data_IF_709461696690
#
_entry.id   IF_709461696690
#
_cell.length_a   1.000
_cell.length_b   1.000
_cell.length_c   1.000
_cell.angle_alpha   90.00
_cell.angle_beta   90.00
_cell.angle_gamma   90.00
#
_symmetry.space_group_name_H-M   'P 1'
#
loop_
_entity.id
_entity.type
_entity.pdbx_description
1 polymer ?
#
# COMPACT_ATOMS: atom_id res chain seq x y z
N UNK A 1 -15.46 -19.58 -25.86
CA UNK A 1 -14.41 -18.89 -26.06
C UNK A 1 -13.94 -19.14 -27.51
N UNK A 2 -14.03 -17.99 -28.76
CA UNK A 2 -13.19 -18.13 -29.54
C UNK A 2 -12.07 -18.86 -29.61
N UNK A 3 -11.49 -19.33 -30.12
CA UNK A 3 -9.83 -19.89 -30.57
C UNK A 3 -8.93 -18.51 -30.45
N UNK A 4 -9.21 -17.63 -31.61
CA UNK A 4 -8.80 -16.36 -31.47
C UNK A 4 -8.59 -15.49 -30.21
N UNK A 5 -9.54 -15.02 -30.06
CA UNK A 5 -9.74 -14.75 -27.97
C UNK A 5 -8.79 -14.98 -27.31
N UNK A 6 -8.80 -16.15 -27.19
CA UNK A 6 -7.67 -17.03 -26.11
C UNK A 6 -6.58 -16.87 -26.55
N UNK A 7 -5.60 -16.98 -27.99
CA UNK A 7 -4.82 -16.90 -28.45
C UNK A 7 -4.42 -15.41 -28.35
N UNK A 8 -5.54 -14.42 -27.91
CA UNK A 8 -4.98 -12.77 -27.93
C UNK A 8 -4.36 -12.74 -26.79
N UNK A 9 -5.30 -12.89 -26.15
CA UNK A 9 -5.05 -13.13 -23.97
C UNK A 9 -3.48 -13.73 -23.49
N UNK A 10 -3.55 -14.85 -24.34
CA UNK A 10 -2.62 -15.56 -23.91
C UNK A 10 -1.00 -14.44 -24.46
N UNK A 11 -1.23 -14.60 -25.41
CA UNK A 11 -0.72 -13.78 -26.34
C UNK A 11 -0.14 -12.31 -25.85
N UNK A 12 -1.01 -11.68 -25.29
CA UNK A 12 -0.32 -10.26 -25.03
C UNK A 12 0.38 -10.69 -23.16
N UNK A 13 -0.19 -11.66 -22.63
CA UNK A 13 0.32 -12.22 -21.25
C UNK A 13 1.49 -12.41 -21.53
N UNK A 14 1.62 -12.96 -22.50
CA UNK A 14 3.37 -13.78 -22.90
C UNK A 14 4.08 -12.41 -23.42
N UNK A 15 3.53 -11.41 -24.37
CA UNK A 15 4.07 -10.62 -24.76
C UNK A 15 4.51 -9.32 -23.64
N UNK A 16 3.57 -9.17 -21.95
CA UNK A 16 3.85 -8.38 -21.06
C UNK A 16 4.84 -8.79 -20.49
N UNK A 17 4.97 -10.47 -19.92
CA UNK A 17 5.43 -11.33 -19.33
C UNK A 17 7.64 -10.84 -20.10
N UNK A 18 7.78 -11.12 -21.41
CA UNK A 18 8.48 -11.00 -22.47
C UNK A 18 9.15 -9.52 -22.15
N UNK A 19 8.49 -8.39 -22.16
CA UNK A 19 8.84 -7.15 -22.18
C UNK A 19 9.38 -6.91 -20.71
N UNK A 20 8.67 -7.22 -19.67
CA UNK A 20 9.30 -6.88 -18.15
C UNK A 20 10.01 -8.02 -17.87
N UNK A 21 10.40 -9.08 -18.31
CA UNK A 21 11.30 -10.55 -17.53
C UNK A 21 12.37 -10.10 -18.46
N UNK A 22 12.47 -10.03 -19.72
CA UNK A 22 13.51 -10.35 -20.70
C UNK A 22 14.12 -9.09 -21.73
N UNK A 23 13.17 -7.99 -21.65
CA UNK A 23 13.64 -6.58 -22.46
C UNK A 23 13.79 -5.84 -21.40
N UNK A 24 13.17 -5.92 -20.13
CA UNK A 24 13.70 -5.24 -19.02
C UNK A 24 12.86 -3.62 -19.19
N UNK A 25 11.62 -3.21 -20.29
CA UNK A 25 10.86 -2.49 -19.88
C UNK A 25 10.42 -1.75 -18.84
N UNK A 26 10.02 -0.95 -18.90
CA UNK A 26 9.14 -0.19 -17.59
C UNK A 26 7.84 -1.11 -17.93
N UNK A 27 7.16 -1.46 -16.43
CA UNK A 27 5.52 -2.25 -16.10
C UNK A 27 4.46 -1.51 -17.22
N UNK A 28 5.04 0.20 -17.06
CA UNK A 28 4.04 0.73 -17.59
C UNK A 28 4.15 0.54 -18.87
N UNK A 29 5.03 1.04 -20.05
CA UNK A 29 5.16 0.78 -21.08
C UNK A 29 4.99 -0.60 -21.31
N UNK A 30 5.29 -1.91 -20.83
CA UNK A 30 5.22 -3.16 -21.19
C UNK A 30 3.78 -3.35 -20.75
N UNK A 31 2.65 -2.49 -19.95
CA UNK A 31 1.44 -3.08 -20.03
C UNK A 31 0.55 -2.09 -21.10
N UNK A 32 1.24 -1.37 -21.51
CA UNK A 32 0.15 -0.44 -22.93
C UNK A 32 0.66 -0.76 -23.95
N UNK A 33 1.98 -1.67 -24.15
CA UNK A 33 2.22 -2.27 -25.78
C UNK A 33 1.42 -3.57 -25.59
N UNK A 34 1.28 -4.49 -24.48
CA UNK A 34 0.30 -5.35 -24.52
C UNK A 34 -0.77 -5.04 -24.56
N UNK A 35 -1.57 -4.27 -23.89
CA UNK A 35 -2.93 -3.91 -24.01
C UNK A 35 -3.29 -3.41 -25.26
N UNK A 36 -2.32 -2.84 -26.26
CA UNK A 36 -2.53 -2.14 -27.72
C UNK A 36 -2.22 -3.66 -28.46
N UNK A 37 -1.62 -4.70 -27.96
CA UNK A 37 -1.38 -5.64 -28.74
C UNK A 37 -2.40 -6.73 -28.53
N UNK A 38 -3.44 -6.74 -27.56
CA UNK A 38 -4.39 -7.45 -27.47
C UNK A 38 -5.36 -7.10 -28.01
N UNK A 39 -5.99 -6.01 -28.20
CA UNK A 39 -7.02 -4.80 -28.58
C UNK A 39 -7.08 -5.90 -30.25
N UNK A 40 -5.94 -5.11 -30.38
CA UNK A 40 -5.54 -5.48 -32.32
C UNK A 40 -5.84 -6.93 -33.00
N UNK A 41 -5.30 -7.74 -32.21
CA UNK A 41 -5.27 -9.54 -32.06
C UNK A 41 -6.90 -9.90 -31.63
N UNK A 42 -7.50 -9.33 -31.10
CA UNK A 42 -8.75 -10.30 -30.54
C UNK A 42 -9.87 -9.24 -31.60
N UNK A 43 -9.25 -8.13 -32.66
CA UNK A 43 -9.73 -7.86 -33.67
C UNK A 43 -10.73 -6.28 -33.73
N UNK A 44 -10.16 -5.76 -32.46
CA UNK A 44 -11.03 -4.39 -32.24
C UNK A 44 -10.04 -3.50 -33.70
N UNK A 45 -10.97 -2.64 -33.57
CA UNK A 45 -10.25 -1.48 -34.78
C UNK A 45 -9.35 -0.38 -33.93
N UNK A 46 -8.53 -0.14 -34.71
CA UNK A 46 -7.32 1.19 -34.00
C UNK A 46 -8.10 2.22 -33.38
N UNK A 47 -9.09 2.61 -33.62
CA UNK A 47 -10.03 3.87 -32.74
C UNK A 47 -10.63 3.34 -31.63
N UNK A 48 -11.06 1.99 -31.99
CA UNK A 48 -11.55 1.51 -30.66
C UNK A 48 -10.47 1.37 -29.56
N UNK A 49 -9.34 0.86 -30.08
CA UNK A 49 -7.80 0.64 -29.17
C UNK A 49 -7.51 1.84 -28.55
N UNK A 50 -7.54 3.31 -29.40
CA UNK A 50 -7.38 4.39 -28.94
C UNK A 50 -8.14 4.96 -27.43
N UNK A 51 -9.34 5.02 -27.93
CA UNK A 51 -10.85 5.11 -27.18
C UNK A 51 -10.55 4.22 -25.83
N UNK A 52 -10.59 3.01 -25.86
CA UNK A 52 -10.38 2.42 -25.27
C UNK A 52 -8.99 2.27 -23.16
N UNK A 53 -7.86 3.13 -24.48
CA UNK A 53 -6.89 3.36 -23.83
C UNK A 53 -6.91 4.31 -23.00
N UNK A 54 -7.70 5.03 -23.58
CA UNK A 54 -8.67 6.89 -22.85
C UNK A 54 -9.19 6.40 -21.69
N UNK A 55 -10.07 5.50 -22.07
CA UNK A 55 -11.43 5.79 -21.18
C UNK A 55 -10.61 4.71 -19.86
N UNK A 56 -9.77 3.30 -19.90
CA UNK A 56 -9.08 2.10 -19.06
C UNK A 56 -8.40 3.18 -17.96
N UNK A 57 -7.72 3.94 -18.42
CA UNK A 57 -6.52 5.29 -17.90
C UNK A 57 -7.78 5.97 -17.43
N UNK A 58 -8.36 6.89 -17.83
CA UNK A 58 -9.27 7.69 -17.21
C UNK A 58 -9.98 7.08 -15.66
N UNK A 59 -11.03 5.99 -16.20
CA UNK A 59 -11.58 5.27 -14.85
C UNK A 59 -10.58 5.07 -13.36
N UNK A 60 -9.86 4.17 -14.15
CA UNK A 60 -8.51 3.91 -12.87
C UNK A 60 -8.10 4.88 -12.39
N UNK A 61 -7.61 5.88 -12.62
CA UNK A 61 -6.95 7.02 -12.38
C UNK A 61 -7.36 7.90 -11.45
N UNK A 62 -9.29 8.28 -11.82
CA UNK A 62 -10.27 8.92 -11.52
C UNK A 62 -10.03 8.73 -9.54
N UNK A 63 -10.12 7.05 -9.94
CA UNK A 63 -10.47 6.83 -8.24
C UNK A 63 -8.53 6.61 -7.42
N UNK A 64 -7.74 6.06 -8.00
CA UNK A 64 -6.51 5.86 -7.01
C UNK A 64 -5.57 6.62 -7.45
N UNK A 65 -5.08 8.07 -7.79
CA UNK A 65 -4.47 8.65 -8.11
C UNK A 65 -4.55 10.08 -6.73
N UNK A 66 -5.75 10.37 -6.36
CA UNK A 66 -5.95 10.99 -5.44
C UNK A 66 -5.34 10.17 -4.30
N UNK A 67 -5.91 9.07 -4.21
CA UNK A 67 -5.82 8.05 -2.91
C UNK A 67 -4.21 8.09 -2.17
N UNK A 68 -3.58 7.21 -3.81
CA UNK A 68 -1.89 7.06 -3.66
C UNK A 68 -1.76 8.52 -3.47
N UNK A 69 -1.58 9.55 -3.86
CA UNK A 69 -0.82 10.64 -4.16
C UNK A 69 -0.77 11.04 -2.21
N UNK A 70 -2.35 11.39 -1.74
CA UNK A 70 -2.28 12.19 -0.50
C UNK A 70 -1.86 10.09 0.90
N UNK A 71 -1.64 9.53 0.23
CA UNK A 71 -1.20 8.30 0.78
C UNK A 71 0.39 8.16 0.84
N UNK A 72 0.91 8.76 0.02
CA UNK A 72 2.15 8.68 -0.53
C UNK A 72 2.74 10.31 0.39
N UNK A 73 2.28 11.27 0.81
CA UNK A 73 2.78 12.65 1.31
C UNK A 73 2.67 12.03 2.63
N UNK A 74 1.06 11.67 3.25
CA UNK A 74 1.19 10.72 4.54
C UNK A 74 2.16 10.36 5.33
N UNK A 75 2.75 8.94 4.33
CA UNK A 75 3.90 8.34 4.57
C UNK A 75 5.36 9.16 4.61
N UNK A 76 5.59 9.97 3.93
CA UNK A 76 6.57 10.73 4.03
C UNK A 76 6.75 12.04 5.03
N UNK A 77 5.81 12.27 5.42
CA UNK A 77 5.72 13.27 6.34
C UNK A 77 6.02 12.69 7.64
N UNK A 78 5.32 11.65 8.23
CA UNK A 78 5.40 10.37 8.99
C UNK A 78 6.91 9.85 8.93
N UNK A 79 7.48 9.89 7.78
CA UNK A 79 8.83 9.05 7.88
C UNK A 79 9.63 10.24 8.40
N UNK A 80 9.64 11.27 7.42
CA UNK A 80 10.10 12.63 7.91
C UNK A 80 10.72 12.77 9.54
N UNK A 81 9.39 13.00 10.28
CA UNK A 81 9.19 13.25 11.44
C UNK A 81 9.88 11.79 12.61
N UNK A 82 10.36 10.84 11.84
CA UNK A 82 10.60 9.84 12.54
C UNK A 82 9.41 8.81 13.39
N UNK A 83 8.52 9.11 13.18
CA UNK A 83 7.43 8.10 13.48
C UNK A 83 7.56 7.28 12.81
N UNK A 84 7.66 6.26 12.06
CA UNK A 84 7.92 4.98 12.16
C UNK A 84 9.51 4.11 13.19
N UNK A 85 10.09 4.70 13.48
CA UNK A 85 11.24 4.57 14.13
C UNK A 85 10.90 4.71 15.33
N UNK A 86 9.68 5.65 15.72
CA UNK A 86 9.00 5.97 16.87
C UNK A 86 8.29 4.54 17.42
N UNK A 87 7.60 4.22 16.37
CA UNK A 87 6.54 3.25 16.78
C UNK A 87 7.29 1.60 16.96
N UNK A 88 8.29 1.88 16.14
CA UNK A 88 9.08 0.65 16.01
C UNK A 88 9.72 0.14 17.86
N UNK A 89 10.33 1.03 18.03
CA UNK A 89 11.34 1.29 19.59
C UNK A 89 9.58 1.45 20.58
N UNK A 90 8.83 1.86 20.56
CA UNK A 90 7.45 1.75 21.45
C UNK A 90 7.16 0.40 21.62
N UNK A 91 6.83 -0.32 20.48
CA UNK A 91 6.48 -1.53 20.50
C UNK A 91 7.72 -2.52 21.23
N UNK A 92 8.80 -2.48 20.69
CA UNK A 92 9.97 -3.19 21.33
C UNK A 92 9.89 -2.77 22.75
N UNK A 93 9.96 -1.52 22.96
CA UNK A 93 10.34 -1.54 24.42
C UNK A 93 8.62 -2.33 25.27
N UNK A 94 8.27 -2.16 24.83
CA UNK A 94 6.64 -2.30 25.53
C UNK A 94 6.46 -3.89 25.49
N UNK A 95 6.94 -4.36 24.32
CA UNK A 95 6.79 -5.84 24.35
C UNK A 95 7.94 -6.64 25.12
N UNK A 96 8.81 -5.84 25.07
CA UNK A 96 10.11 -7.06 25.48
C UNK A 96 11.31 -7.51 24.34
N UNK A 97 12.49 -7.58 24.97
CA UNK A 97 13.44 -8.70 23.89
C UNK A 97 12.89 -9.81 23.32
N UNK A 98 12.00 -10.53 24.77
CA UNK A 98 11.70 -11.91 24.44
C UNK A 98 10.50 -12.09 23.27
N UNK A 99 9.52 -11.06 23.18
CA UNK A 99 8.44 -10.87 22.15
C UNK A 99 9.45 -9.95 20.99
N UNK A 100 10.40 -9.61 20.65
CA UNK A 100 10.99 -9.02 19.88
C UNK A 100 10.51 -9.55 17.88
N UNK A 101 10.19 -10.43 18.11
CA UNK A 101 9.55 -10.74 16.82
C UNK A 101 7.85 -10.27 16.56
N UNK A 102 7.30 -10.26 17.44
CA UNK A 102 5.76 -9.71 17.41
C UNK A 102 5.90 -8.47 17.46
N UNK A 103 6.85 -7.46 18.42
CA UNK A 103 7.00 -6.35 17.95
C UNK A 103 7.28 -6.05 16.77
N UNK A 104 8.06 -6.72 15.70
CA UNK A 104 8.17 -6.22 14.35
C UNK A 104 7.45 -6.87 13.35
N UNK A 105 6.83 -7.82 13.88
CA UNK A 105 5.25 -8.62 13.18
C UNK A 105 4.51 -7.02 12.91
N UNK A 106 4.49 -6.29 14.13
CA UNK A 106 2.90 -5.80 14.40
C UNK A 106 3.84 -3.95 14.11
N UNK A 107 5.17 -3.93 14.12
CA UNK A 107 5.49 -2.25 13.68
C UNK A 107 5.62 -2.67 12.11
N UNK A 108 5.93 -3.75 10.75
CA UNK A 108 5.86 -3.40 9.82
C UNK A 108 4.44 -3.44 9.56
N UNK A 109 3.32 -4.40 10.23
CA UNK A 109 1.97 -4.15 9.65
C UNK A 109 1.37 -2.82 10.11
N UNK A 110 1.57 -1.90 10.88
CA UNK A 110 1.13 -0.79 10.97
C UNK A 110 1.63 0.60 10.05
N UNK A 111 3.05 0.46 10.01
CA UNK A 111 3.71 1.27 8.98
C UNK A 111 3.21 0.98 7.54
N UNK A 112 3.66 0.00 7.22
CA UNK A 112 2.90 -0.79 5.56
C UNK A 112 1.62 0.33 5.03
N UNK A 113 0.62 0.83 6.38
CA UNK A 113 -0.56 1.18 6.03
C UNK A 113 -0.31 2.43 5.24
N UNK A 114 0.28 3.58 5.86
CA UNK A 114 0.69 4.93 4.79
C UNK A 114 2.32 4.88 4.46
N UNK A 115 3.25 3.89 4.40
CA UNK A 115 3.94 3.83 3.88
C UNK A 115 4.97 3.05 3.57
N UNK A 116 5.70 3.34 2.26
CA UNK A 116 5.97 2.39 1.59
C UNK A 116 6.53 1.52 1.73
N UNK A 117 6.44 -0.19 1.33
CA UNK A 117 7.58 -0.98 1.49
C UNK A 117 8.80 -1.21 1.59
N UNK A 118 9.18 -0.52 0.69
CA UNK A 118 10.44 -0.46 0.25
C UNK A 118 11.49 0.50 1.48
N UNK A 119 10.37 1.69 1.15
CA UNK A 119 11.12 3.16 2.34
C UNK A 119 11.10 2.06 3.55
N UNK A 120 9.81 2.08 4.51
CA UNK A 120 9.80 1.09 5.53
C UNK A 120 10.95 0.34 5.94
N UNK A 121 11.18 -0.83 5.20
CA UNK A 121 12.29 -1.34 5.19
C UNK A 121 13.95 -1.21 5.55
N UNK A 122 14.13 0.00 4.97
CA UNK A 122 15.16 0.54 4.48
C UNK A 122 15.37 0.99 6.11
N UNK A 123 14.22 1.84 6.06
CA UNK A 123 14.54 2.56 7.66
C UNK A 123 14.53 1.76 8.96
N UNK A 124 13.56 0.72 8.68
CA UNK A 124 13.88 -0.17 10.15
C UNK A 124 15.13 -1.61 10.29
N UNK A 125 15.96 -1.91 8.95
CA UNK A 125 17.09 -2.02 8.97
C UNK A 125 17.89 -2.07 10.33
N UNK A 126 18.54 -0.50 10.61
CA UNK A 126 19.52 -0.09 11.29
C UNK A 126 18.83 -0.83 12.29
N UNK A 127 17.07 -0.60 13.42
CA UNK A 127 16.53 -1.05 14.50
C UNK A 127 16.97 -2.64 14.44
N UNK A 128 16.26 -3.65 13.06
CA UNK A 128 17.05 -5.24 13.18
C UNK A 128 18.32 -5.58 13.62
N UNK A 129 19.12 -5.17 12.58
CA UNK A 129 20.99 -5.03 13.20
C UNK A 129 21.09 -4.80 14.63
N UNK A 130 20.51 -3.38 15.14
CA UNK A 130 20.48 -3.41 16.72
C UNK A 130 20.12 -4.26 17.55
N UNK A 131 18.96 -4.58 16.88
CA UNK A 131 18.25 -5.79 17.95
C UNK A 131 18.73 -7.23 17.88
N UNK A 132 19.61 -7.45 16.85
CA UNK A 132 20.00 -8.58 16.53
C UNK A 132 21.79 -8.78 17.41
N UNK A 133 22.52 -7.62 17.11
CA UNK A 133 23.21 -7.34 18.08
C UNK A 133 23.26 -7.64 19.30
N UNK A 134 22.25 -6.71 20.03
CA UNK A 134 21.97 -6.99 21.33
C UNK A 134 21.33 -8.03 22.23
N UNK A 135 20.53 -9.01 21.60
CA UNK A 135 20.09 -10.11 21.56
C UNK A 135 21.25 -11.77 21.18
N UNK A 136 21.55 -11.46 20.51
CA UNK A 136 22.50 -12.56 19.78
C UNK A 136 21.89 -13.43 18.94
N UNK A 137 20.58 -13.05 18.54
CA UNK A 137 19.91 -14.06 17.82
C UNK A 137 20.17 -13.27 16.23
N UNK A 138 19.90 -14.39 15.55
CA UNK A 138 20.01 -14.62 13.71
C UNK A 138 19.40 -13.42 13.18
N UNK A 139 19.26 -12.41 12.31
CA UNK A 139 19.02 -11.29 11.54
C UNK A 139 17.68 -11.64 11.18
N UNK A 140 17.78 -12.97 10.78
CA UNK A 140 16.45 -13.72 9.90
C UNK A 140 14.96 -13.64 11.27
N UNK A 141 15.74 -13.88 11.89
CA UNK A 141 14.39 -14.10 13.16
C UNK A 141 13.79 -12.94 13.73
N UNK A 142 14.41 -11.89 13.35
CA UNK A 142 13.75 -10.25 13.45
C UNK A 142 13.18 -9.76 11.78
N UNK A 143 14.21 -10.13 10.66
CA UNK A 143 14.18 -9.40 9.18
C UNK A 143 12.63 -9.86 8.96
N UNK A 144 12.45 -11.82 9.25
CA UNK A 144 10.85 -12.26 8.17
C UNK A 144 9.95 -12.08 8.81
N UNK A 145 9.81 -12.00 10.09
CA UNK A 145 8.70 -11.13 10.69
C UNK A 145 8.47 -9.51 10.37
N UNK A 146 9.10 -8.84 10.53
CA UNK A 146 8.88 -7.72 9.86
C UNK A 146 8.33 -7.47 8.44
N UNK A 147 9.13 -7.81 7.30
CA UNK A 147 8.84 -8.36 5.85
C UNK A 147 7.53 -8.91 5.79
N UNK A 148 6.96 -9.95 6.63
CA UNK A 148 5.62 -10.50 6.63
C UNK A 148 4.64 -9.60 6.97
N UNK A 149 5.02 -9.10 7.90
CA UNK A 149 3.98 -7.83 8.47
C UNK A 149 3.76 -6.40 7.53
N UNK A 150 5.03 -5.99 6.69
CA UNK A 150 4.91 -4.92 5.92
C UNK A 150 4.23 -5.39 4.22
N UNK A 151 4.66 -6.79 3.96
CA UNK A 151 4.05 -7.31 2.89
C UNK A 151 2.77 -7.37 3.14
N UNK A 152 1.92 -8.44 3.93
CA UNK A 152 0.92 -8.67 3.82
C UNK A 152 -0.35 -7.27 4.18
N UNK A 153 0.41 -6.25 4.86
CA UNK A 153 -0.48 -5.23 4.85
C UNK A 153 -0.36 -4.14 3.64
N UNK A 154 0.73 -4.28 2.63
CA UNK A 154 0.92 -3.38 1.57
C UNK A 154 0.09 -4.47 0.79
N UNK A 155 -0.14 -5.72 0.45
CA UNK A 155 -0.34 -6.53 -0.46
C UNK A 155 -2.59 -6.87 -0.10
N UNK A 156 -2.78 -6.65 0.86
CA UNK A 156 -4.49 -6.82 1.29
C UNK A 156 -5.17 -5.87 2.11
N UNK A 157 -4.38 -4.59 2.40
CA UNK A 157 -4.87 -3.67 3.53
C UNK A 157 -5.07 -2.04 2.71
N UNK A 158 -5.77 -1.60 1.89
CA UNK A 158 -5.86 -0.22 1.60
C UNK A 158 -5.30 1.09 2.57
N UNK A 159 -4.66 1.98 2.05
CA UNK A 159 -4.55 2.49 1.15
C UNK A 159 -4.03 2.45 0.42
N UNK A 160 -3.13 0.91 -0.06
CA UNK A 160 -2.05 0.90 -1.24
C UNK A 160 -2.54 1.16 -2.19
N UNK A 161 -1.75 1.23 -3.62
CA UNK A 161 -2.33 1.19 -4.61
C UNK A 161 -2.76 0.10 -5.38
N UNK A 162 -2.76 -1.05 -5.11
CA UNK A 162 -2.87 -2.42 -5.39
C UNK A 162 -4.62 -2.97 -5.06
N UNK A 163 -4.69 -2.47 -3.88
CA UNK A 163 -5.81 -3.14 -2.93
C UNK A 163 -7.23 -2.28 -3.42
N UNK A 164 -6.55 -0.50 -3.67
CA UNK A 164 -7.32 0.37 -4.25
C UNK A 164 -7.84 0.09 -5.62
N UNK A 165 -6.94 -0.22 -6.26
CA UNK A 165 -7.46 -0.50 -7.69
C UNK A 165 -7.99 -1.63 -7.96
N UNK A 166 -7.91 -2.89 -7.10
CA UNK A 166 -8.28 -4.21 -7.25
C UNK A 166 -10.04 -3.34 -6.83
N UNK A 167 -10.15 -2.82 -5.17
CA UNK A 167 -11.74 -2.35 -4.78
C UNK A 167 -12.13 -1.57 -6.10
N UNK A 168 -11.78 -0.91 -7.09
CA UNK A 168 -12.57 0.17 -7.54
C UNK A 168 -12.66 -0.73 -9.13
N UNK A 169 -11.95 -1.88 -9.63
CA UNK A 169 -12.20 -2.66 -10.49
C UNK A 169 -13.14 -3.47 -10.03
N UNK A 170 -13.32 -3.83 -8.97
CA UNK A 170 -14.53 -4.90 -8.57
C UNK A 170 -15.68 -4.27 -8.53
N UNK A 171 -15.70 -2.73 -7.84
CA UNK A 171 -16.76 -2.40 -7.56
C UNK A 171 -17.23 -2.73 -5.86
N UNK A 172 -15.91 -2.66 -5.14
CA UNK A 172 -16.01 -3.36 -3.60
C UNK A 172 -15.49 -2.06 -2.68
N UNK A 173 -16.41 -1.50 -1.90
CA UNK A 173 -16.23 -0.69 -1.10
C UNK A 173 -14.97 -0.82 -0.18
N UNK A 174 -14.57 -0.21 0.08
CA UNK A 174 -13.00 -0.08 0.77
C UNK A 174 -12.93 -0.69 2.10
N UNK A 175 -14.32 -0.32 2.84
CA UNK A 175 -14.43 -0.49 4.05
C UNK A 175 -14.17 -2.94 4.29
N UNK A 176 -14.98 -2.90 3.48
CA UNK A 176 -15.37 -4.35 3.61
C UNK A 176 -13.74 -4.90 3.02
N UNK A 177 -12.88 -4.39 2.41
CA UNK A 177 -11.98 -4.97 1.71
C UNK A 177 -10.92 -4.65 3.04
N UNK A 178 -10.93 -3.81 3.78
CA UNK A 178 -9.99 -3.22 4.95
C UNK A 178 -10.19 -4.67 6.03
N UNK A 179 -11.76 -4.39 6.13
CA UNK A 179 -12.22 -5.69 7.28
C UNK A 179 -11.34 -7.25 6.62
N UNK A 180 -12.08 -7.86 5.62
CA UNK A 180 -11.50 -8.95 5.33
C UNK A 180 -9.74 -8.64 5.24
N UNK A 181 -8.76 -7.99 4.95
CA UNK A 181 -8.04 -7.70 4.88
C UNK A 181 -7.27 -7.90 6.00
N UNK A 182 -7.70 -7.51 7.23
CA UNK A 182 -7.09 -7.55 8.39
C UNK A 182 -7.67 -9.30 8.71
N UNK A 183 -8.86 -10.16 8.30
CA UNK A 183 -9.14 -10.95 8.78
C UNK A 183 -8.31 -11.88 8.19
N UNK A 184 -7.93 -11.95 7.12
CA UNK A 184 -7.09 -12.92 6.32
C UNK A 184 -5.54 -12.59 6.68
N UNK A 185 -4.89 -10.83 7.03
CA UNK A 185 -3.56 -10.76 7.20
C UNK A 185 -3.24 -11.00 8.39
N UNK A 186 -3.45 -11.24 9.42
CA UNK A 186 -3.91 -11.39 10.97
C UNK A 186 -3.10 -12.47 10.68
N UNK A 187 -3.69 -13.67 10.47
CA UNK A 187 -3.30 -15.30 10.40
C UNK A 187 -2.31 -15.62 9.51
N UNK A 188 -2.07 -14.90 8.01
CA UNK A 188 -0.98 -14.76 7.44
C UNK A 188 0.10 -14.19 7.87
N UNK A 189 0.49 -13.08 8.51
CA UNK A 189 1.68 -12.90 9.12
C UNK A 189 1.92 -13.85 10.46
N UNK A 190 0.96 -14.43 11.30
CA UNK A 190 0.65 -15.34 12.10
C UNK A 190 1.38 -16.62 11.75
N UNK A 191 1.14 -17.41 10.93
CA UNK A 191 2.30 -18.17 9.69
C UNK A 191 3.52 -17.93 9.12
N UNK A 192 3.35 -16.77 8.04
CA UNK A 192 4.70 -16.16 7.36
C UNK A 192 5.70 -15.63 8.00
N UNK A 193 5.09 -14.83 9.12
CA UNK A 193 5.64 -13.61 10.08
C UNK A 193 6.60 -14.64 11.69
N UNK A 194 5.61 -14.86 12.10
CA UNK A 194 6.08 -15.60 13.70
C UNK A 194 6.21 -17.13 13.45
N UNK A 195 5.30 -17.79 12.57
CA UNK A 195 5.78 -19.28 12.94
C UNK A 195 6.94 -19.75 12.23
N UNK A 196 7.34 -19.27 10.88
CA UNK A 196 7.93 -19.44 10.09
C UNK A 196 9.30 -19.18 10.20
N UNK A 197 9.13 -17.15 10.37
CA UNK A 197 10.66 -16.38 11.28
C UNK A 197 10.61 -17.17 12.15
N UNK A 198 10.38 -17.68 13.12
CA UNK A 198 10.82 -18.45 14.35
C UNK A 198 11.99 -20.06 14.03
N UNK A 199 11.10 -20.68 12.88
CA UNK A 199 11.51 -21.99 12.33
C UNK A 199 13.29 -21.69 11.75
N UNK A 200 13.10 -20.66 10.70
CA UNK A 200 14.27 -20.25 10.00
C UNK A 200 15.27 -19.56 11.04
N UNK A 201 15.04 -19.06 11.46
CA UNK A 201 15.71 -18.09 12.19
C UNK A 201 16.90 -18.71 13.15
N UNK A 202 15.98 -19.96 13.66
CA UNK A 202 16.73 -21.01 14.80
C UNK A 202 17.45 -22.15 13.64
N UNK A 203 17.23 -22.18 12.61
CA UNK A 203 17.93 -23.04 11.95
C UNK A 203 19.17 -22.24 10.94
N UNK A 204 19.03 -20.93 10.72
CA UNK A 204 20.48 -20.55 9.98
C UNK A 204 20.62 -19.27 10.29
N UNK A 205 21.61 -19.17 10.99
CA UNK A 205 22.40 -17.66 11.69
C UNK A 205 23.14 -16.78 10.59
N UNK A 206 21.84 -16.23 10.35
CA UNK A 206 22.98 -14.64 9.78
C UNK A 206 23.22 -13.73 10.55
N UNK A 207 24.14 -13.41 10.28
CA UNK A 207 24.82 -12.35 11.67
C UNK A 207 24.37 -11.43 11.07
N UNK A 208 24.47 -10.05 11.73
CA UNK A 208 24.26 -8.46 10.78
C UNK A 208 25.96 -8.32 10.59
N UNK A 209 25.87 -7.26 9.43
CA UNK A 209 27.15 -6.88 9.06
C UNK A 209 28.02 -6.00 10.13
N UNK A 210 29.22 -6.53 10.15
CA UNK A 210 30.18 -5.70 10.90
C UNK A 210 30.00 -3.87 10.37
N UNK A 211 30.05 -3.51 9.33
CA UNK A 211 30.39 -2.10 8.69
C UNK A 211 29.38 -1.32 9.07
N UNK A 212 28.24 -1.71 9.83
CA UNK A 212 27.49 -0.51 10.05
C UNK A 212 27.65 0.17 11.24
N UNK A 213 28.31 0.83 11.35
CA UNK A 213 27.73 2.14 12.45
C UNK A 213 27.13 2.60 12.04
N UNK A 214 25.89 2.18 13.54
CA UNK A 214 24.54 2.43 13.60
C UNK A 214 24.58 4.03 14.10
N UNK A 215 25.35 4.57 13.43
CA UNK A 215 24.31 6.35 13.57
C UNK A 215 23.14 6.09 14.16
N UNK A 216 22.64 6.22 15.20
CA UNK A 216 21.15 6.53 15.57
C UNK A 216 20.58 7.27 15.34
N UNK A 217 20.13 7.50 14.07
CA UNK A 217 19.76 7.82 12.72
C UNK A 217 18.08 8.73 13.72
N UNK A 218 17.99 9.78 14.42
CA UNK A 218 17.89 10.60 14.29
C UNK A 218 17.74 11.97 15.86
N UNK A 219 18.38 13.00 15.72
CA UNK A 219 19.01 13.98 16.23
C UNK A 219 18.22 14.75 16.99
N UNK A 220 16.58 14.62 16.84
CA UNK A 220 15.19 14.66 17.11
C UNK A 220 14.59 14.50 18.09
N UNK A 221 14.03 14.99 18.84
CA UNK A 221 12.82 14.08 20.09
C UNK A 221 11.65 13.26 19.01
N UNK A 222 11.50 12.19 19.26
CA UNK A 222 10.68 11.44 18.89
C UNK A 222 9.30 11.87 18.90
N UNK A 223 8.51 11.72 17.84
CA UNK A 223 6.99 12.49 18.09
C UNK A 223 6.79 10.81 18.79
N UNK A 224 5.08 12.30 19.76
CA UNK A 224 3.96 11.21 20.37
C UNK A 224 3.84 10.24 19.64
N UNK A 225 3.72 9.14 20.41
CA UNK A 225 3.37 8.13 19.91
C UNK A 225 1.52 8.04 19.62
N UNK A 226 1.07 7.96 20.23
CA UNK A 226 -0.67 8.52 20.19
C UNK A 226 -0.98 9.13 19.21
N UNK A 227 -0.19 10.24 18.52
CA UNK A 227 -0.08 10.90 17.35
C UNK A 227 0.35 10.03 15.99
N UNK A 228 1.33 9.58 16.22
CA UNK A 228 1.81 8.53 15.62
C UNK A 228 0.55 7.64 14.92
N UNK A 229 0.08 6.96 15.70
CA UNK A 229 -0.94 6.05 16.01
C UNK A 229 -2.10 6.38 15.40
N UNK A 230 -2.66 7.75 15.73
CA UNK A 230 -3.72 8.28 15.56
C UNK A 230 -3.44 8.69 14.05
N UNK A 231 -2.52 9.24 13.61
CA UNK A 231 -2.43 9.72 12.11
C UNK A 231 -2.37 8.14 10.99
N UNK A 232 -1.84 6.70 11.91
CA UNK A 232 -2.59 5.87 11.07
C UNK A 232 -3.90 5.51 10.98
N UNK A 233 -4.79 5.54 11.86
CA UNK A 233 -5.78 4.79 12.84
C UNK A 233 -6.84 5.91 11.98
N UNK A 234 -7.11 7.42 11.79
CA UNK A 234 -7.60 8.49 11.61
C UNK A 234 -8.04 7.66 10.41
N UNK A 235 -7.92 7.96 9.17
CA UNK A 235 -8.25 7.39 7.84
C UNK A 235 -8.64 6.25 7.88
N UNK A 236 -8.92 5.22 8.68
CA UNK A 236 -9.08 3.81 8.48
C UNK A 236 -10.54 3.34 9.58
N UNK A 237 -10.31 4.12 10.53
CA UNK A 237 -11.43 4.33 10.82
C UNK A 237 -12.72 5.06 10.58
N UNK A 238 -12.35 6.00 9.87
CA UNK A 238 -13.33 6.94 9.01
C UNK A 238 -14.13 6.24 7.81
N UNK A 239 -13.34 5.39 7.15
CA UNK A 239 -13.79 4.59 6.20
C UNK A 239 -14.21 3.49 6.55
N UNK A 240 -14.45 2.84 7.41
CA UNK A 240 -14.85 1.51 8.07
C UNK A 240 -16.02 2.83 8.46
N UNK A 241 -16.28 3.64 8.86
CA UNK A 241 -17.58 4.45 10.09
C UNK A 241 -18.63 4.43 8.15
N UNK A 242 -17.89 5.15 7.14
CA UNK A 242 -18.71 5.61 6.17
C UNK A 242 -19.25 4.43 5.48
N UNK A 243 -18.13 2.87 5.55
CA UNK A 243 -19.28 1.83 5.11
C UNK A 243 -20.05 1.25 6.04
N UNK A 244 -19.88 1.55 7.39
CA UNK A 244 -21.18 0.90 8.26
C UNK A 244 -21.96 1.80 8.14
N UNK A 245 -22.03 3.20 7.78
CA UNK A 245 -23.13 4.12 8.10
C UNK A 245 -23.75 3.74 6.44
N UNK A 246 -23.08 3.38 5.36
CA UNK A 246 -24.18 3.35 3.77
C UNK A 246 -24.34 2.56 4.39
N UNK A 247 -23.96 1.14 4.27
CA UNK A 247 -24.76 -0.47 4.85
C UNK A 247 -25.81 -0.26 5.75
N UNK A 248 -26.31 0.46 6.91
CA UNK A 248 -27.58 0.68 7.49
C UNK A 248 -28.12 1.79 7.03
N UNK A 249 -27.82 2.74 6.25
CA UNK A 249 -28.89 3.56 5.58
C UNK A 249 -29.16 2.78 4.45
N UNK A 250 -28.65 1.86 3.48
CA UNK A 250 -29.72 1.20 2.49
C UNK A 250 -29.64 0.08 2.83
N UNK A 251 -29.32 -0.52 3.98
CA UNK A 251 -30.29 -1.68 4.59
C UNK A 251 -32.03 -1.17 5.15
N UNK A 252 -32.21 0.28 4.87
CA UNK A 252 -33.46 0.80 6.20
C UNK A 252 -33.19 0.57 7.76
N UNK A 253 -32.13 0.65 8.25
CA UNK A 253 -31.99 0.37 9.25
C UNK A 253 -31.81 1.86 10.45
N UNK A 254 -31.44 3.41 9.09
CA UNK A 254 -31.58 3.98 9.85
C UNK A 254 -31.79 4.97 8.67
N UNK A 255 -32.89 6.22 9.01
CA UNK A 255 -33.07 6.57 8.08
C UNK A 255 -32.02 8.11 7.36
N UNK A 256 -32.05 8.29 6.35
CA UNK A 256 -31.15 9.25 5.81
C UNK A 256 -31.27 10.36 6.73
N UNK A 257 -30.39 11.07 6.76
CA UNK A 257 -30.13 12.25 8.09
C UNK A 257 -28.86 13.09 7.54
N UNK A 258 -29.13 14.57 7.94
CA UNK A 258 -27.68 15.30 7.96
C UNK A 258 -26.48 14.62 8.67
N UNK A 259 -26.82 13.89 9.65
CA UNK A 259 -25.45 12.99 10.44
C UNK A 259 -25.02 12.18 9.73
N UNK A 260 -26.15 11.28 8.82
CA UNK A 260 -25.79 10.18 8.18
C UNK A 260 -24.95 10.83 7.02
N UNK A 261 -25.59 11.65 5.87
CA UNK A 261 -24.64 12.14 4.84
C UNK A 261 -23.37 12.88 5.31
N UNK A 262 -23.20 13.55 6.30
CA UNK A 262 -21.77 14.02 6.87
C UNK A 262 -20.80 12.71 7.44
N UNK A 263 -21.22 11.88 8.20
CA UNK A 263 -20.17 10.69 8.21
C UNK A 263 -19.94 9.57 6.95
N UNK A 264 -20.84 9.80 6.11
CA UNK A 264 -20.30 8.99 4.63
C UNK A 264 -19.65 10.20 4.08
N UNK A 265 -19.99 11.39 4.05
CA UNK A 265 -18.70 12.53 3.31
C UNK A 265 -17.56 12.41 3.86
N UNK A 266 -17.32 12.30 5.53
CA UNK A 266 -15.81 12.33 5.53
C UNK A 266 -15.21 11.19 5.83
N UNK A 267 -16.11 9.71 5.88
CA UNK A 267 -15.42 9.00 5.96
C UNK A 267 -14.99 8.26 4.39
N UNK A 268 -15.21 9.13 3.44
CA UNK A 268 -14.82 8.78 1.89
C UNK A 268 -13.25 8.72 1.89
N UNK A 269 -12.64 7.87 1.29
CA UNK A 269 -11.19 7.85 1.43
C UNK A 269 -10.48 9.14 0.61
N UNK A 270 -10.78 9.91 0.45
CA UNK A 270 -10.43 11.54 -0.57
C UNK A 270 -10.70 11.58 0.78
N UNK A 271 -11.48 12.20 1.99
CA UNK A 271 -11.77 13.06 2.75
C UNK A 271 -10.61 12.24 3.97
N UNK A 272 -11.07 11.23 4.00
CA UNK A 272 -10.24 10.93 5.34
C UNK A 272 -8.63 10.56 4.98
N UNK A 273 -8.42 10.50 3.80
CA UNK A 273 -6.98 10.46 3.99
C UNK A 273 -6.13 12.11 3.95
N UNK A 274 -7.11 13.07 3.05
CA UNK A 274 -6.49 14.43 3.37
C UNK A 274 -6.60 15.61 4.75
N UNK A 275 -7.97 14.52 5.37
CA UNK A 275 -7.65 14.90 6.83
C UNK A 275 -6.21 14.74 7.58
N UNK A 276 -6.05 13.26 7.18
CA UNK A 276 -5.24 12.54 8.15
C UNK A 276 -3.94 13.50 7.64
N UNK A 277 -3.63 13.86 6.51
CA UNK A 277 -2.03 13.99 5.67
C UNK A 277 -2.11 15.34 6.29
N UNK A 278 -3.18 16.58 6.60
CA UNK A 278 -3.23 18.19 7.15
C UNK A 278 -3.05 17.78 8.12
N UNK A 279 -3.51 16.92 9.41
CA UNK A 279 -3.04 16.95 10.39
C UNK A 279 -1.82 16.45 10.67
N UNK A 280 -0.95 15.21 9.80
CA UNK A 280 0.35 14.99 10.14
C UNK A 280 1.40 16.55 9.54
N UNK A 281 0.50 16.86 8.44
CA UNK A 281 1.74 17.97 8.30
C UNK A 281 1.68 19.11 9.64
N UNK A 282 0.60 19.15 9.76
CA UNK A 282 0.45 19.99 10.82
C UNK A 282 1.35 19.70 11.81
N UNK A 283 0.63 18.94 12.99
CA UNK A 283 1.50 18.27 14.04
C UNK A 283 3.07 17.59 13.87
N UNK A 284 3.04 16.87 13.05
CA UNK A 284 4.59 16.10 12.27
C UNK A 284 5.39 16.81 11.78
N UNK A 285 5.35 17.88 11.42
CA UNK A 285 5.66 18.84 10.45
C UNK A 285 6.05 20.19 11.59
N UNK A 286 4.77 20.93 10.81
CA UNK A 286 5.33 22.83 11.55
C UNK A 286 5.33 22.88 12.79
N UNK A 287 4.27 22.17 14.14
CA UNK A 287 5.00 21.84 15.54
C UNK A 287 5.83 21.53 15.94
N UNK A 288 6.52 20.60 15.12
CA UNK A 288 7.61 20.27 15.48
C UNK A 288 8.99 20.99 14.68
N UNK A 289 8.67 21.96 14.22
CA UNK A 289 9.60 23.02 13.55
C UNK A 289 10.43 22.96 12.36
N UNK A 290 9.41 21.69 11.23
CA UNK A 290 9.63 21.90 10.66
C UNK A 290 9.58 22.81 9.18
N UNK A 291 10.41 23.36 8.33
CA UNK A 291 9.64 24.72 7.63
C UNK A 291 8.76 24.44 6.60
N UNK A 292 7.58 25.79 6.34
CA UNK A 292 6.85 25.71 5.42
C UNK A 292 7.25 24.62 3.83
N UNK A 293 8.23 25.47 3.76
CA UNK A 293 9.37 25.45 2.33
C UNK A 293 9.26 23.84 2.32
N UNK A 294 10.55 23.02 3.48
CA UNK A 294 10.51 22.03 3.50
C UNK A 294 9.51 20.76 3.01
N UNK A 295 8.24 21.12 4.33
CA UNK A 295 7.28 20.11 3.87
C UNK A 295 6.40 20.47 2.23
N UNK A 296 6.72 21.17 1.96
CA UNK A 296 5.91 21.16 0.66
C UNK A 296 7.31 20.49 -0.40
N UNK A 297 8.49 20.72 -0.33
CA UNK A 297 9.34 19.93 -0.98
C UNK A 297 9.67 18.64 -0.86
N UNK A 298 9.12 18.03 0.52
CA UNK A 298 9.60 16.80 0.88
C UNK A 298 7.33 16.13 0.36
N UNK A 299 6.48 16.42 0.03
CA UNK A 299 5.39 16.42 -0.35
C UNK A 299 5.33 16.08 -1.89
N UNK A 300 6.23 17.21 -2.35
CA UNK A 300 6.32 17.06 -4.02
C UNK A 300 7.19 15.81 -4.25
N UNK A 301 8.44 15.63 -3.46
CA UNK A 301 9.38 14.15 -3.59
C UNK A 301 8.70 13.37 -3.78
N UNK A 302 7.60 13.34 -2.76
CA UNK A 302 6.31 12.36 -2.39
C UNK A 302 5.85 11.59 -3.67
N UNK A 303 5.55 12.75 -4.30
CA UNK A 303 4.38 12.46 -5.67
C UNK A 303 5.51 11.89 -6.68
N UNK A 304 6.96 11.53 -6.74
CA UNK A 304 7.59 10.62 -7.63
C UNK A 304 6.78 9.28 -7.63
N UNK A 305 7.63 9.00 -6.70
CA UNK A 305 7.69 7.12 -6.61
C UNK A 305 6.22 7.22 -6.94
N UNK A 306 5.30 7.82 -5.83
CA UNK A 306 3.39 7.84 -6.31
C UNK A 306 3.33 7.88 -7.73
N UNK A 307 3.72 8.45 -8.42
CA UNK A 307 3.32 8.84 -9.94
C UNK A 307 4.11 7.72 -10.66
N UNK A 308 4.55 6.93 -10.09
CA UNK A 308 4.92 5.78 -11.31
C UNK A 308 3.76 4.33 -11.03
N UNK A 309 3.23 4.62 -9.60
CA UNK A 309 2.28 3.64 -8.83
C UNK A 309 1.23 3.53 -10.25
N UNK A 310 0.74 5.36 -9.53
CA UNK A 310 -0.37 5.84 -10.14
C UNK A 310 -0.34 5.36 -11.82
N UNK A 311 0.65 5.59 -12.59
CA UNK A 311 1.11 4.78 -14.40
C UNK A 311 1.17 3.77 -14.07
N UNK A 312 1.24 2.87 -13.57
CA UNK A 312 1.29 1.25 -13.58
C UNK A 312 -0.19 1.06 -13.47
N UNK A 313 -0.74 1.46 -12.32
CA UNK A 313 -2.05 0.61 -12.28
C UNK A 313 -2.94 1.50 -13.09
N UNK A 314 -2.80 2.56 -13.46
CA UNK A 314 -3.73 2.99 -14.44
C UNK A 314 -3.52 2.35 -16.07
N UNK A 315 -1.97 1.69 -16.59
CA UNK A 315 -2.02 0.85 -17.37
C UNK A 315 -2.40 -0.16 -16.98
N UNK A 316 -2.44 -0.70 -16.19
CA UNK A 316 -3.14 -2.05 -15.89
C UNK A 316 -4.92 -2.15 -16.01
N UNK A 317 -5.79 -1.03 -15.56
CA UNK A 317 -6.70 -0.63 -15.75
C UNK A 317 -7.07 -0.36 -17.94
N UNK A 318 -6.33 -0.07 -18.06
CA UNK A 318 -6.27 0.03 -19.66
C UNK A 318 -6.44 -1.64 -20.14
N UNK A 319 -5.51 -2.31 -19.51
CA UNK A 319 -5.25 -3.66 -19.85
C UNK A 319 -6.82 -4.30 -19.71
N UNK A 320 -7.59 -4.27 -18.68
CA UNK A 320 -8.77 -4.99 -17.95
C UNK A 320 -9.90 -4.33 -19.20
N UNK A 321 -9.36 -2.76 -19.63
CA UNK A 321 -10.49 -2.58 -20.36
C UNK A 321 -10.72 -3.01 -21.97
N UNK A 322 -9.11 -3.20 -22.19
CA UNK A 322 -8.80 -4.04 -23.17
C UNK A 322 -10.04 -5.26 -23.59
N UNK A 323 -9.41 -6.30 -22.10
CA UNK A 323 -10.28 -7.48 -22.13
C UNK A 323 -11.77 -7.64 -22.12
N UNK A 324 -12.47 -6.44 -21.32
CA UNK A 324 -13.82 -6.32 -21.42
C UNK A 324 -14.64 -5.81 -22.85
N UNK A 325 -13.49 -5.14 -23.64
CA UNK A 325 -14.00 -4.31 -24.67
C UNK A 325 -13.65 -5.50 -25.98
N UNK A 326 -13.03 -6.48 -25.72
CA UNK A 326 -12.59 -8.17 -26.73
C UNK A 326 -13.79 -8.62 -26.35
N UNK A 327 -14.63 -8.61 -25.73
CA UNK A 327 -15.81 -9.98 -25.05
C UNK A 327 -14.71 -11.21 -24.22
N UNK A 328 -13.48 -10.86 -24.31
CA UNK A 328 -11.96 -12.01 -23.63
C UNK A 328 -12.94 -11.56 -21.56
N UNK A 329 -13.48 -11.08 -21.30
CA UNK A 329 -13.57 -10.84 -19.81
C UNK A 329 -15.03 -11.42 -19.44
N UNK A 330 -15.88 -11.72 -20.48
CA UNK A 330 -17.25 -12.51 -20.27
C UNK A 330 -16.66 -14.09 -20.44
N UNK A 331 -16.10 -14.11 -21.55
CA UNK A 331 -15.86 -15.35 -22.08
C UNK A 331 -14.73 -16.47 -20.81
N UNK A 332 -14.20 -15.52 -19.80
CA UNK A 332 -13.55 -16.21 -18.86
C UNK A 332 -14.21 -15.87 -17.49
N UNK A 333 -15.38 -15.83 -16.91
CA UNK A 333 -15.64 -15.87 -15.78
C UNK A 333 -17.01 -16.56 -15.92
#
# INVERSE_FOLDING_TARGET
>A
MDLTLLLAVLGSIALLLLLVLWLRLSAFLALLIASIACGLLAGLSPQLVLDNISAGMGNTLAYVATIVGLGAILGAVLEHAGGTQALARFLLDRLGERRAPLAFVLTGFLIAIPVFFDVAFVILVPLLYATSRRTGRSLLFYAIPLLAGLATTHAFIPPTPGPIAVADILGAELGWIIFWGFIVGIPTVSVAGLWWGRRVGRRFDLAPPTLLKTDEASTGSPPAIGLVLGIIFIPILLILVHTLTRMLVDGAWVNGSWLTETLIFLGHPYIALLLSCLIALYWLGIRRGTGRQELQQLATKALGPAGIIILITGAGGVYKQMLMATGAGEALA
#
